data_IF_720894450541
#
_entry.id   IF_720894450541
#
_cell.length_a   1.000
_cell.length_b   1.000
_cell.length_c   1.000
_cell.angle_alpha   90.00
_cell.angle_beta   90.00
_cell.angle_gamma   90.00
#
_symmetry.space_group_name_H-M   'P 1'
#
loop_
_entity.id
_entity.type
_entity.pdbx_description
1 polymer ?
#
# COMPACT_ATOMS: atom_id res chain seq x y z
N UNK A 1 -0.85 23.34 -6.29
CA UNK A 1 -1.20 21.93 -5.30
C UNK A 1 -0.85 19.98 -5.64
N UNK A 2 0.50 20.18 -4.85
CA UNK A 2 1.08 18.99 -5.33
C UNK A 2 0.24 17.52 -5.09
N UNK A 3 0.41 17.27 -6.32
CA UNK A 3 -0.25 15.97 -6.38
C UNK A 3 0.61 15.15 -5.13
N UNK A 4 0.06 14.67 -4.01
CA UNK A 4 0.91 13.50 -3.07
C UNK A 4 0.42 12.17 -4.44
N UNK A 5 1.78 11.95 -4.61
CA UNK A 5 1.78 10.77 -5.40
C UNK A 5 1.29 9.19 -4.95
N UNK A 6 0.27 9.07 -3.94
CA UNK A 6 -0.03 8.43 -2.84
C UNK A 6 -1.43 8.78 -2.53
N UNK A 7 -1.99 8.09 -2.58
CA UNK A 7 -3.61 8.07 -1.70
C UNK A 7 -3.27 8.40 -0.22
N UNK A 8 -4.45 9.05 0.06
CA UNK A 8 -4.21 9.37 1.90
C UNK A 8 -4.53 8.31 2.73
N UNK A 9 -4.92 7.40 2.01
CA UNK A 9 -4.88 6.15 3.33
C UNK A 9 -3.84 5.46 2.99
N UNK A 10 -2.92 5.47 2.11
CA UNK A 10 -1.49 4.20 1.78
C UNK A 10 -1.03 4.34 3.16
N UNK A 11 -0.60 5.30 4.20
CA UNK A 11 -0.07 5.76 5.44
C UNK A 11 -0.64 4.39 6.09
N UNK A 12 -2.03 4.71 6.35
CA UNK A 12 -3.02 4.11 7.31
C UNK A 12 -2.43 2.35 7.11
N UNK A 13 -2.10 1.58 5.91
CA UNK A 13 -1.64 0.24 5.87
C UNK A 13 -0.50 0.08 6.79
N UNK A 14 -0.02 0.66 7.07
CA UNK A 14 1.40 0.49 7.91
C UNK A 14 1.27 0.98 9.10
N UNK A 15 2.38 -0.82 9.67
CA UNK A 15 2.59 0.05 11.00
C UNK A 15 3.72 1.21 11.28
N UNK A 16 3.16 2.34 12.05
CA UNK A 16 3.80 3.43 12.17
C UNK A 16 5.59 3.71 11.69
N UNK A 17 5.83 3.08 13.00
CA UNK A 17 7.42 3.20 13.01
C UNK A 17 8.74 1.95 12.11
N UNK A 18 7.79 0.80 12.21
CA UNK A 18 8.38 -0.27 11.27
C UNK A 18 7.92 -0.46 9.68
N UNK A 19 6.74 0.21 9.56
CA UNK A 19 6.26 0.83 7.97
C UNK A 19 6.41 -0.93 7.48
N UNK A 20 5.36 -1.88 8.09
CA UNK A 20 4.89 -3.13 8.03
C UNK A 20 3.60 -2.97 7.40
N UNK A 21 3.36 -3.71 6.46
CA UNK A 21 2.18 -3.42 5.32
C UNK A 21 1.19 -4.49 6.09
N UNK A 22 0.11 -4.07 6.68
CA UNK A 22 -0.78 -5.24 7.02
C UNK A 22 -0.49 -6.16 8.37
N UNK A 23 0.31 -5.32 9.55
CA UNK A 23 1.20 -6.39 10.11
C UNK A 23 0.29 -6.34 11.52
N UNK A 24 -1.01 -5.86 11.64
CA UNK A 24 -1.74 -5.91 12.77
C UNK A 24 -3.38 -5.70 12.09
N UNK A 25 -4.27 -6.80 12.58
CA UNK A 25 -5.47 -6.11 12.44
C UNK A 25 -6.10 -5.23 12.38
N UNK A 26 -5.77 -4.08 12.99
CA UNK A 26 -6.15 -2.66 12.52
C UNK A 26 -5.74 -2.24 11.38
N UNK A 27 -4.54 -2.26 11.30
CA UNK A 27 -4.17 -1.98 9.38
C UNK A 27 -4.37 -2.85 8.63
N UNK A 28 -4.36 -4.11 8.81
CA UNK A 28 -5.38 -5.16 7.52
C UNK A 28 -5.85 -4.43 7.35
N UNK A 29 -7.74 -4.13 8.36
CA UNK A 29 -8.68 -3.82 7.78
C UNK A 29 -8.97 -1.84 7.07
N UNK A 30 -7.99 -1.48 7.63
CA UNK A 30 -7.16 -0.54 6.69
C UNK A 30 -7.19 -0.76 5.27
N UNK A 31 -6.01 -1.37 5.53
CA UNK A 31 -5.77 -2.48 3.91
C UNK A 31 -6.78 -2.81 3.00
N UNK A 32 -7.81 -3.18 3.62
CA UNK A 32 -9.07 -3.84 2.89
C UNK A 32 -9.72 -2.43 2.34
N UNK A 33 -9.84 -1.69 3.06
CA UNK A 33 -10.96 -0.68 3.48
C UNK A 33 -9.69 0.25 1.96
N UNK A 34 -8.97 0.56 1.91
CA UNK A 34 -7.79 0.72 0.28
C UNK A 34 -8.08 0.11 -0.38
N UNK A 35 -8.34 -1.03 -0.66
CA UNK A 35 -8.58 -2.11 -1.74
C UNK A 35 -9.67 -1.71 -2.51
N UNK A 36 -10.64 -1.90 -1.37
CA UNK A 36 -12.15 -1.31 -1.81
C UNK A 36 -12.48 -0.31 -2.63
N UNK A 37 -11.90 0.75 -2.51
CA UNK A 37 -12.14 1.82 -3.02
C UNK A 37 -11.20 1.68 -4.57
N UNK A 38 -9.88 0.77 -4.29
CA UNK A 38 -8.84 0.92 -5.79
C UNK A 38 -10.02 -0.03 -6.37
N UNK A 39 -10.33 -0.84 -5.92
CA UNK A 39 -11.65 -1.70 -6.80
C UNK A 39 -12.52 -0.96 -7.42
N UNK A 40 -13.23 0.21 -7.26
CA UNK A 40 -14.18 0.98 -7.29
C UNK A 40 -13.92 2.24 -7.61
N UNK A 41 -12.42 2.13 -7.81
CA UNK A 41 -12.10 3.52 -8.76
C UNK A 41 -11.35 2.72 -10.18
N UNK A 42 -11.56 1.45 -10.02
CA UNK A 42 -10.69 0.64 -11.24
C UNK A 42 -8.91 0.36 -11.28
N UNK A 43 -8.71 0.67 -10.50
CA UNK A 43 -7.19 1.03 -9.69
C UNK A 43 -6.95 -0.52 -9.92
N UNK A 44 -5.90 -0.89 -11.03
CA UNK A 44 -5.15 -2.39 -10.53
C UNK A 44 -3.83 -2.06 -9.66
N UNK A 45 -3.40 -3.59 -9.60
CA UNK A 45 -2.11 -3.70 -8.62
C UNK A 45 -1.12 -2.74 -8.74
N UNK A 46 -0.78 -2.87 -10.30
CA UNK A 46 0.52 -1.92 -10.59
C UNK A 46 0.25 -0.49 -9.96
N UNK A 47 -0.79 -0.04 -10.14
CA UNK A 47 -0.94 1.51 -9.76
C UNK A 47 -1.12 1.63 -8.34
N UNK A 48 -1.26 0.25 -7.60
CA UNK A 48 -1.65 0.49 -6.19
C UNK A 48 -0.31 0.40 -5.94
N UNK A 49 0.91 -0.48 -6.12
CA UNK A 49 2.07 -0.90 -5.81
C UNK A 49 2.64 0.20 -6.42
N UNK A 50 2.87 1.04 -6.93
CA UNK A 50 3.05 2.54 -7.16
C UNK A 50 3.29 3.14 -5.96
N UNK A 51 2.08 3.32 -5.98
CA UNK A 51 1.30 3.95 -4.47
C UNK A 51 2.24 3.85 -3.44
N UNK A 52 2.65 2.61 -3.13
CA UNK A 52 3.37 2.25 -1.94
C UNK A 52 4.79 1.99 -2.23
N UNK A 53 5.40 1.78 -3.00
CA UNK A 53 6.43 2.44 -3.32
C UNK A 53 6.91 3.70 -3.38
N UNK A 54 6.12 4.58 -3.88
CA UNK A 54 6.72 5.97 -3.63
C UNK A 54 6.18 6.11 -1.73
N UNK A 55 5.34 5.95 -1.50
CA UNK A 55 5.17 6.07 0.15
C UNK A 55 6.23 5.41 0.97
N UNK A 56 6.69 4.74 1.03
CA UNK A 56 7.64 3.75 1.32
C UNK A 56 9.05 4.75 1.22
N UNK A 57 9.51 4.72 0.34
CA UNK A 57 10.76 5.76 -0.32
C UNK A 57 10.59 6.95 0.34
N UNK A 58 9.57 7.67 0.43
CA UNK A 58 9.19 8.48 1.00
C UNK A 58 9.36 8.78 2.62
N UNK A 59 8.75 7.67 3.50
CA UNK A 59 9.62 7.51 5.17
C UNK A 59 11.05 6.95 4.98
N UNK A 60 11.82 6.97 3.91
CA UNK A 60 13.19 6.53 4.02
C UNK A 60 13.43 5.17 4.33
N UNK A 61 12.75 4.36 4.03
CA UNK A 61 12.60 2.98 4.01
C UNK A 61 13.74 2.16 2.82
N UNK A 62 14.68 1.39 3.21
CA UNK A 62 15.48 0.66 2.37
C UNK A 62 15.18 0.36 1.17
N UNK A 63 15.79 -0.49 -0.09
CA UNK A 63 15.05 -1.06 -1.24
C UNK A 63 14.76 -2.61 -0.56
N UNK A 64 15.74 -2.86 -0.15
CA UNK A 64 15.26 -4.44 0.41
C UNK A 64 14.05 -4.82 1.66
N UNK A 65 13.70 -3.63 2.30
CA UNK A 65 12.58 -3.54 3.36
C UNK A 65 11.13 -3.11 2.32
N UNK A 66 11.26 -2.27 1.15
CA UNK A 66 10.52 -2.02 0.53
C UNK A 66 10.05 -2.85 -0.39
N UNK A 67 10.81 -3.56 -1.23
CA UNK A 67 10.63 -5.46 -1.86
C UNK A 67 9.75 -6.04 -0.63
N UNK A 68 10.40 -6.41 0.61
CA UNK A 68 9.43 -7.47 1.18
C UNK A 68 7.92 -6.86 1.82
N UNK A 69 8.21 -5.22 1.92
CA UNK A 69 6.84 -4.94 2.41
C UNK A 69 5.67 -5.33 0.66
N UNK A 70 6.27 -4.64 -0.43
CA UNK A 70 5.53 -4.62 -1.80
C UNK A 70 5.15 -6.32 -2.24
N UNK A 71 6.02 -7.06 -1.63
CA UNK A 71 5.68 -9.21 -1.56
C UNK A 71 4.45 -9.04 -0.87
N UNK A 72 4.46 -8.84 0.77
CA UNK A 72 3.72 -8.54 1.45
C UNK A 72 1.92 -8.61 1.10
N UNK A 73 1.62 -7.08 0.61
CA UNK A 73 0.87 -5.87 -0.10
C UNK A 73 0.63 -7.13 -1.33
N UNK A 74 1.37 -7.47 -2.56
CA UNK A 74 1.14 -8.34 -3.42
C UNK A 74 0.37 -9.31 -2.95
N UNK A 75 0.54 -10.06 -2.37
CA UNK A 75 -0.54 -11.33 -1.71
C UNK A 75 -1.57 -10.93 -1.22
N UNK A 76 -2.24 -9.50 -0.66
CA UNK A 76 -2.72 -9.21 0.32
C UNK A 76 -4.11 -8.49 -0.60
N UNK A 77 -3.72 -7.79 -1.93
CA UNK A 77 -4.31 -6.99 -2.69
C UNK A 77 -4.12 -7.73 -4.00
N UNK A 78 -3.92 -8.22 -4.70
CA UNK A 78 -3.37 -8.51 -6.18
C UNK A 78 -4.82 -9.19 -6.25
N UNK A 79 -4.86 -10.43 -5.70
CA UNK A 79 -5.86 -11.70 -5.69
C UNK A 79 -7.24 -10.53 -6.20
N UNK A 80 -7.39 -9.45 -6.09
CA UNK A 80 -8.50 -8.90 -5.96
C UNK A 80 -8.80 -7.52 -6.96
N UNK A 81 -7.13 -7.35 -7.26
CA UNK A 81 -7.47 -5.99 -8.71
C UNK A 81 -7.04 -6.42 -10.38
N UNK A 82 -7.43 -5.77 -11.21
CA UNK A 82 -7.61 -6.42 -12.48
C UNK A 82 -6.87 -6.62 -13.34
N UNK A 83 -5.12 -6.74 -12.32
CA UNK A 83 -3.70 -6.80 -13.27
C UNK A 83 -3.10 -7.48 -12.59
#
# INVERSE_FOLDING_TARGET
>A
MERTEWDSKVPGCFGGSELNFASHPLYEDRAFAWLTELRKHGIGWRAARQQLEAYLASEGASAEHVSRQIESARKKLKPWLLD
#
